data_IF_602073745591
#
_entry.id   IF_602073745591
#
_cell.length_a   1.000
_cell.length_b   1.000
_cell.length_c   1.000
_cell.angle_alpha   90.00
_cell.angle_beta   90.00
_cell.angle_gamma   90.00
#
_symmetry.space_group_name_H-M   'P 1'
#
loop_
_entity.id
_entity.type
_entity.pdbx_description
1 polymer ?
#
# COMPACT_ATOMS: atom_id res chain seq x y z
N UNK A 1 23.52 2.58 -0.16
CA UNK A 1 22.95 2.45 1.52
C UNK A 1 22.03 1.79 1.82
N UNK A 2 22.02 0.96 2.27
CA UNK A 2 20.77 0.03 2.65
C UNK A 2 19.57 0.89 3.05
N UNK A 3 18.88 1.12 2.42
CA UNK A 3 17.62 1.39 3.38
C UNK A 3 16.77 0.88 4.25
N UNK A 4 17.13 1.03 5.72
CA UNK A 4 16.76 0.36 6.36
C UNK A 4 15.42 -0.16 7.26
N UNK A 5 14.50 0.55 6.41
CA UNK A 5 13.01 0.31 6.31
C UNK A 5 12.37 -0.47 5.28
N UNK A 6 13.45 -1.38 4.50
CA UNK A 6 12.50 -2.23 3.40
C UNK A 6 12.14 -3.38 4.19
N UNK A 7 11.42 -3.40 4.90
CA UNK A 7 10.65 -4.31 5.99
C UNK A 7 9.22 -4.86 4.88
N UNK A 8 8.96 -5.75 5.74
CA UNK A 8 7.50 -6.82 4.93
C UNK A 8 6.40 -5.57 5.88
N UNK A 9 5.67 -5.89 4.97
CA UNK A 9 4.25 -5.14 5.35
C UNK A 9 3.18 -6.13 5.05
N UNK A 10 2.37 -6.28 5.74
CA UNK A 10 0.78 -7.16 5.99
C UNK A 10 0.33 -6.30 4.84
N UNK A 11 -0.87 -5.94 4.11
CA UNK A 11 -1.85 -5.48 3.06
C UNK A 11 -3.27 -6.20 3.36
N UNK A 12 -4.07 -5.93 4.27
CA UNK A 12 -5.27 -6.41 4.82
C UNK A 12 -5.98 -6.54 3.34
N UNK A 13 -6.77 -7.97 3.28
CA UNK A 13 -7.61 -8.10 1.85
C UNK A 13 -9.03 -8.35 3.17
N UNK A 14 -10.09 -8.78 2.42
CA UNK A 14 -11.54 -8.38 3.09
C UNK A 14 -12.11 -9.89 4.00
N UNK A 15 -11.05 -11.11 2.91
CA UNK A 15 -10.56 -12.10 3.63
C UNK A 15 -9.36 -13.00 3.66
N UNK A 16 -9.01 -14.04 4.00
CA UNK A 16 -8.20 -14.76 3.61
C UNK A 16 -6.54 -14.10 4.38
N UNK A 17 -6.40 -12.96 5.23
CA UNK A 17 -5.10 -12.48 6.02
C UNK A 17 -4.75 -11.57 5.04
N UNK A 18 -4.85 -11.64 3.98
CA UNK A 18 -3.91 -10.40 3.38
C UNK A 18 -2.63 -10.25 2.22
N UNK A 19 -2.14 -9.52 2.07
CA UNK A 19 -0.85 -9.80 1.29
C UNK A 19 0.53 -9.31 1.52
N UNK A 20 1.03 -10.13 2.43
CA UNK A 20 2.55 -9.56 2.84
C UNK A 20 3.02 -8.99 1.56
N UNK A 21 3.95 -7.73 1.58
CA UNK A 21 4.89 -7.57 0.68
C UNK A 21 5.95 -6.79 0.78
N UNK A 22 7.20 -6.64 0.17
CA UNK A 22 8.23 -5.16 0.74
C UNK A 22 7.55 -4.38 0.33
N UNK A 23 8.26 -3.34 1.51
CA UNK A 23 7.72 -1.70 1.56
C UNK A 23 8.24 -0.90 -0.17
N UNK A 24 9.60 -1.56 -0.29
CA UNK A 24 10.41 -1.38 -1.59
C UNK A 24 9.51 -1.51 -3.20
N UNK A 25 8.89 -2.85 -2.92
CA UNK A 25 8.38 -2.92 -4.03
C UNK A 25 7.00 -2.58 -4.17
N UNK A 26 6.22 -1.16 -3.40
CA UNK A 26 5.13 -0.98 -3.60
C UNK A 26 5.62 0.23 -4.22
N UNK A 27 5.06 0.63 -5.89
CA UNK A 27 5.54 1.50 -6.62
C UNK A 27 4.28 2.56 -6.70
N UNK A 28 2.92 2.66 -5.54
CA UNK A 28 1.82 3.32 -5.67
C UNK A 28 0.82 2.83 -5.07
N UNK A 29 -0.25 3.77 -5.41
CA UNK A 29 -1.95 3.37 -5.01
C UNK A 29 -3.03 3.91 -5.14
N UNK A 30 -4.01 3.82 -5.61
CA UNK A 30 -4.74 4.44 -5.62
C UNK A 30 -6.60 3.72 -5.13
N UNK A 31 -7.20 5.07 -4.81
CA UNK A 31 -8.62 4.14 -4.62
C UNK A 31 -9.21 3.25 -5.36
N UNK A 32 -10.34 2.60 -5.36
CA UNK A 32 -10.95 1.57 -5.28
C UNK A 32 -12.23 1.42 -5.29
N UNK A 33 -12.67 2.67 -5.70
CA UNK A 33 -14.17 3.15 -4.98
C UNK A 33 -14.41 3.06 -3.80
N UNK A 34 -15.40 2.61 -3.75
CA UNK A 34 -16.32 2.34 -1.45
C UNK A 34 -15.43 1.55 -1.15
N UNK A 35 -14.50 0.38 -1.66
CA UNK A 35 -14.66 -1.17 -1.49
C UNK A 35 -12.54 -0.98 -0.66
N UNK A 36 -12.00 0.09 -0.45
CA UNK A 36 -10.56 0.39 -0.23
C UNK A 36 -9.65 0.78 -1.36
N UNK A 37 -8.76 0.15 -1.72
CA UNK A 37 -7.43 0.60 -2.32
C UNK A 37 -6.93 -0.77 -3.21
N UNK A 38 -6.13 -0.15 -4.70
CA UNK A 38 -5.43 -0.86 -5.30
C UNK A 38 -4.00 -0.01 -5.02
N UNK A 39 -3.10 -0.86 -4.82
CA UNK A 39 -1.70 -1.05 -4.80
C UNK A 39 -0.70 -1.45 -6.03
N UNK A 40 -0.05 -0.83 -6.47
CA UNK A 40 0.57 -1.05 -7.32
C UNK A 40 2.18 -1.56 -7.27
N UNK A 41 2.39 -2.79 -7.16
CA UNK A 41 4.27 -3.83 -7.05
C UNK A 41 4.94 -3.02 -8.67
N UNK A 42 6.11 -2.75 -7.73
CA UNK A 42 7.09 -2.21 -9.31
C UNK A 42 7.68 -3.66 -10.17
N UNK A 43 7.49 -5.09 -9.17
CA UNK A 43 7.30 -5.97 -9.89
C UNK A 43 6.49 -7.10 -9.71
N UNK A 44 5.55 -7.29 -10.89
CA UNK A 44 3.95 -8.53 -9.95
C UNK A 44 2.70 -7.55 -10.26
N UNK A 45 1.54 -8.48 -9.55
CA UNK A 45 0.45 -8.22 -9.73
C UNK A 45 0.23 -7.05 -8.80
N UNK A 46 -0.79 -6.18 -9.46
CA UNK A 46 -1.34 -5.14 -8.38
C UNK A 46 -2.35 -5.95 -7.16
N UNK A 47 -2.48 -5.50 -6.17
CA UNK A 47 -2.81 -5.94 -4.51
C UNK A 47 -4.15 -5.23 -4.65
N UNK A 48 -5.02 -5.84 -4.49
CA UNK A 48 -6.41 -5.44 -3.69
C UNK A 48 -6.57 -5.29 -2.36
N UNK A 49 -6.59 -4.40 -2.07
CA UNK A 49 -6.82 -4.30 -0.31
C UNK A 49 -8.19 -3.61 0.23
N UNK A 50 -8.54 -4.29 1.44
CA UNK A 50 -9.77 -3.01 1.95
C UNK A 50 -9.35 -2.32 2.72
N UNK A 51 -7.76 -1.75 2.67
CA UNK A 51 -7.44 -0.44 3.59
C UNK A 51 -7.98 1.00 2.10
N UNK A 52 -8.19 2.09 2.58
CA UNK A 52 -8.29 3.07 2.19
C UNK A 52 -6.86 4.05 1.94
N UNK A 53 -7.14 4.56 0.86
CA UNK A 53 -5.79 5.48 0.42
C UNK A 53 -5.32 6.68 1.64
N UNK A 54 -5.64 7.21 3.01
CA UNK A 54 -5.47 7.95 3.89
C UNK A 54 -4.70 6.99 4.86
N UNK A 55 -5.27 5.42 5.13
CA UNK A 55 -4.59 4.09 5.87
C UNK A 55 -3.85 3.58 5.49
N UNK A 56 -3.48 3.41 4.04
CA UNK A 56 -2.41 3.25 3.40
C UNK A 56 -0.95 3.92 3.67
N UNK A 57 -1.66 5.38 3.39
CA UNK A 57 -0.57 7.01 3.19
C UNK A 57 0.20 6.81 5.30
N UNK A 58 -0.50 6.40 6.04
CA UNK A 58 -0.35 6.14 7.22
C UNK A 58 0.75 4.83 7.73
N UNK A 59 0.33 4.18 6.69
CA UNK A 59 1.06 2.80 7.08
C UNK A 59 2.71 2.71 6.09
N UNK A 60 2.52 3.74 5.65
CA UNK A 60 3.58 3.74 4.54
C UNK A 60 5.05 5.08 5.10
N UNK A 61 4.19 5.77 5.84
CA UNK A 61 4.70 7.14 6.40
C UNK A 61 4.56 8.18 5.04
N UNK A 62 3.61 8.55 4.55
CA UNK A 62 3.38 8.79 3.01
C UNK A 62 2.96 10.63 3.43
N UNK A 63 3.39 11.31 2.90
CA UNK A 63 3.03 12.82 3.26
C UNK A 63 2.28 13.13 2.07
N UNK A 64 0.83 13.62 2.47
CA UNK A 64 -0.18 14.08 2.02
C UNK A 64 0.43 15.81 0.85
N UNK A 65 0.24 16.31 0.08
CA UNK A 65 0.24 16.74 -0.56
C UNK A 65 -0.50 17.92 -0.32
N UNK A 66 -0.24 18.98 0.07
CA UNK A 66 -1.29 20.44 -0.08
C UNK A 66 -1.25 20.88 -1.29
N UNK A 67 -2.43 20.78 -1.78
CA UNK A 67 -2.55 21.92 -2.79
C UNK A 67 -3.72 23.14 -2.45
N UNK A 68 -2.39 24.11 -2.77
CA UNK A 68 -2.72 25.45 -2.77
C UNK A 68 -4.35 25.84 -3.08
#
# INVERSE_FOLDING_TARGET
>A
MEDHNDNFILIPAKSGGGALVRRSQIAGGRANGGEGAILYLASGPSVYTTATIPQLAEYLGARKAEIA
#
